data_IF_509212566898
#
_entry.id   IF_509212566898
#
_cell.length_a   1.000
_cell.length_b   1.000
_cell.length_c   1.000
_cell.angle_alpha   90.00
_cell.angle_beta   90.00
_cell.angle_gamma   90.00
#
_symmetry.space_group_name_H-M   'P 1'
#
loop_
_entity.id
_entity.type
_entity.pdbx_description
1 polymer ?
#
# COMPACT_ATOMS: atom_id res chain seq x y z
N UNK A 1 -15.82 13.38 4.69
CA UNK A 1 -14.53 13.93 4.01
C UNK A 1 -14.29 13.03 3.17
N UNK A 2 -13.21 13.60 1.56
CA UNK A 2 -12.69 12.52 0.63
C UNK A 2 -11.65 11.33 1.56
N UNK A 3 -11.07 12.01 2.21
CA UNK A 3 -9.86 10.95 2.89
C UNK A 3 -10.42 9.88 3.51
N UNK A 4 -11.62 9.66 4.38
CA UNK A 4 -12.27 8.52 4.87
C UNK A 4 -12.31 7.48 3.84
N UNK A 5 -12.17 6.45 4.28
CA UNK A 5 -13.19 5.24 3.16
C UNK A 5 -14.02 5.19 3.69
N UNK A 6 -14.86 4.66 2.65
CA UNK A 6 -16.43 4.84 3.19
C UNK A 6 -16.65 3.45 4.07
N UNK A 7 -15.96 2.70 3.99
CA UNK A 7 -16.47 1.15 5.00
C UNK A 7 -16.06 1.85 6.34
N UNK A 8 -14.80 2.70 6.40
CA UNK A 8 -14.51 3.57 8.04
C UNK A 8 -15.98 3.99 8.41
N UNK A 9 -16.39 5.12 7.65
CA UNK A 9 -17.27 5.97 7.95
C UNK A 9 -18.93 4.93 8.54
N UNK A 10 -18.96 3.97 7.51
CA UNK A 10 -20.04 2.72 7.71
C UNK A 10 -20.05 2.29 8.72
N UNK A 11 -19.20 2.03 9.08
CA UNK A 11 -18.43 1.36 10.99
C UNK A 11 -18.93 1.99 11.80
N UNK A 12 -18.46 3.60 11.50
CA UNK A 12 -18.33 5.00 12.74
C UNK A 12 -20.01 5.43 13.12
N UNK A 13 -20.70 5.33 11.40
CA UNK A 13 -22.20 5.18 12.23
C UNK A 13 -22.72 4.14 12.72
N UNK A 14 -22.73 2.80 12.28
CA UNK A 14 -22.90 1.87 13.10
C UNK A 14 -22.88 1.54 14.42
N UNK A 15 -21.46 1.81 15.04
CA UNK A 15 -21.22 2.53 16.00
C UNK A 15 -21.73 2.97 16.87
N UNK A 16 -21.39 3.91 16.63
CA UNK A 16 -21.58 5.45 17.33
C UNK A 16 -22.81 6.70 16.42
N UNK A 17 -23.35 6.26 15.74
CA UNK A 17 -25.03 7.01 15.25
C UNK A 17 -24.10 8.16 14.12
N UNK A 18 -24.86 8.78 13.30
CA UNK A 18 -24.73 10.08 12.53
C UNK A 18 -24.05 11.42 13.28
N UNK A 19 -24.43 11.48 14.08
CA UNK A 19 -24.08 12.53 15.16
C UNK A 19 -22.95 12.84 16.00
N UNK A 20 -22.42 11.55 15.95
CA UNK A 20 -20.56 11.41 16.88
C UNK A 20 -19.88 11.84 15.85
N UNK A 21 -20.27 11.21 14.19
CA UNK A 21 -18.86 11.60 13.20
C UNK A 21 -19.13 13.08 13.39
N UNK A 22 -20.03 14.09 12.98
CA UNK A 22 -20.87 15.90 13.26
C UNK A 22 -19.75 16.21 14.14
N UNK A 23 -19.80 15.85 15.60
CA UNK A 23 -19.24 16.23 16.68
C UNK A 23 -18.22 15.97 17.05
N UNK A 24 -17.14 15.23 16.72
CA UNK A 24 -15.50 14.92 16.30
C UNK A 24 -14.92 14.49 17.30
N UNK A 25 -16.04 13.55 17.91
CA UNK A 25 -16.22 12.33 18.96
C UNK A 25 -15.03 11.10 18.79
N UNK A 26 -14.33 11.77 18.75
CA UNK A 26 -13.06 10.37 18.27
C UNK A 26 -12.82 9.53 19.24
N UNK A 27 -12.98 10.26 21.15
CA UNK A 27 -13.16 8.94 22.00
C UNK A 27 -13.69 7.60 22.06
N UNK A 28 -15.05 7.87 20.99
CA UNK A 28 -15.71 6.80 20.61
C UNK A 28 -15.14 5.27 20.09
N UNK A 29 -14.05 5.68 19.75
CA UNK A 29 -13.06 4.79 18.75
C UNK A 29 -13.03 3.85 19.31
N UNK A 30 -12.37 3.73 20.91
CA UNK A 30 -11.92 3.13 22.04
C UNK A 30 -13.30 2.16 22.15
N UNK A 31 -14.29 2.15 21.82
CA UNK A 31 -15.63 1.45 22.13
C UNK A 31 -15.30 0.42 20.81
N UNK A 32 -14.95 0.69 20.09
CA UNK A 32 -14.42 -0.36 18.70
C UNK A 32 -14.15 -1.65 19.04
N UNK A 33 -14.04 -3.04 18.94
CA UNK A 33 -13.36 -4.01 19.06
C UNK A 33 -11.94 -4.31 18.38
N UNK A 34 -10.90 -4.60 18.98
CA UNK A 34 -9.90 -4.84 18.13
C UNK A 34 -9.86 -5.92 17.29
N UNK A 35 -10.93 -6.94 16.88
CA UNK A 35 -11.43 -7.80 16.12
C UNK A 35 -11.72 -7.11 14.72
N UNK A 36 -12.65 -5.94 15.25
CA UNK A 36 -13.58 -5.00 13.88
C UNK A 36 -13.14 -4.14 13.09
N UNK A 37 -11.97 -3.41 14.04
CA UNK A 37 -10.68 -3.39 13.46
C UNK A 37 -10.12 -3.43 12.81
N UNK A 38 -9.69 -4.51 13.11
CA UNK A 38 -8.27 -5.94 12.50
C UNK A 38 -9.21 -6.33 11.16
N UNK A 39 -10.52 -6.61 11.44
CA UNK A 39 -11.09 -7.42 9.74
C UNK A 39 -11.37 -6.17 8.42
N UNK A 40 -11.48 -4.88 9.54
CA UNK A 40 -11.73 -3.71 8.72
C UNK A 40 -10.21 -3.36 7.70
N UNK A 41 -9.44 -3.38 8.37
CA UNK A 41 -7.91 -3.14 8.21
C UNK A 41 -7.55 -4.70 7.26
N UNK A 42 -7.99 -5.60 7.53
CA UNK A 42 -8.40 -6.89 6.18
C UNK A 42 -8.56 -6.68 5.02
N UNK A 43 -9.65 -6.11 5.06
CA UNK A 43 -10.61 -5.92 4.34
C UNK A 43 -10.17 -4.90 3.13
N UNK A 44 -9.19 -3.65 4.27
CA UNK A 44 -9.06 -2.70 2.77
C UNK A 44 -7.82 -2.62 2.63
N UNK A 45 -6.33 -3.60 3.10
CA UNK A 45 -5.59 -4.55 2.51
C UNK A 45 -6.11 -5.38 1.09
N UNK A 46 -7.03 -6.19 1.35
CA UNK A 46 -7.14 -6.88 0.16
C UNK A 46 -7.96 -6.02 -1.03
N UNK A 47 -8.71 -5.13 -0.55
CA UNK A 47 -9.11 -4.29 -1.66
C UNK A 47 -7.70 -3.54 -2.71
N UNK A 48 -6.82 -2.85 -1.65
CA UNK A 48 -5.28 -2.23 -2.01
C UNK A 48 -4.75 -3.11 -3.17
N UNK A 49 -4.57 -4.50 -2.77
CA UNK A 49 -3.61 -5.41 -3.59
C UNK A 49 -4.42 -5.70 -4.54
N UNK A 50 -5.94 -5.61 -4.58
CA UNK A 50 -6.81 -5.95 -5.50
C UNK A 50 -6.65 -5.06 -6.96
N UNK A 51 -6.45 -3.81 -6.42
CA UNK A 51 -6.25 -2.48 -7.30
C UNK A 51 -4.97 -2.38 -7.97
N UNK A 52 -4.18 -2.78 -6.77
CA UNK A 52 -2.75 -2.88 -7.43
C UNK A 52 -2.41 -3.67 -8.60
N UNK A 53 -2.74 -5.13 -8.25
CA UNK A 53 -2.88 -6.47 -9.19
C UNK A 53 -3.51 -5.92 -10.74
N UNK A 54 -4.68 -5.08 -10.63
CA UNK A 54 -5.24 -4.59 -11.51
C UNK A 54 -4.82 -3.24 -12.05
N UNK A 55 -4.41 -2.84 -11.39
CA UNK A 55 -3.02 -1.35 -12.37
C UNK A 55 -2.26 -1.70 -13.06
N UNK A 56 -1.66 -3.07 -12.07
CA UNK A 56 0.00 -3.16 -12.95
C UNK A 56 -0.34 -3.85 -14.11
N UNK A 57 -1.42 -4.67 -13.95
CA UNK A 57 -1.71 -5.90 -15.71
C UNK A 57 -2.43 -4.91 -16.72
N UNK A 58 -3.09 -3.58 -16.52
CA UNK A 58 -3.59 -2.52 -17.14
C UNK A 58 -2.03 -1.78 -17.83
N UNK A 59 -1.40 -1.55 -17.07
CA UNK A 59 -0.33 -0.63 -17.64
C UNK A 59 0.91 -0.99 -18.52
N UNK A 60 0.73 -3.03 -17.74
CA UNK A 60 1.67 -3.31 -18.98
C UNK A 60 0.75 -4.22 -20.28
N UNK A 61 -0.32 -4.34 -20.54
CA UNK A 61 -1.51 -4.51 -21.47
C UNK A 61 -1.03 -2.96 -22.31
N UNK A 62 -1.20 -2.15 -21.58
CA UNK A 62 -1.15 -0.95 -22.54
C UNK A 62 0.59 -0.86 -23.16
N UNK A 63 1.93 -1.37 -22.61
CA UNK A 63 3.00 -1.79 -22.90
C UNK A 63 3.31 -2.64 -24.41
N UNK A 64 2.02 -3.14 -24.66
CA UNK A 64 2.16 -4.63 -25.75
C UNK A 64 2.06 -5.90 -25.25
N UNK A 65 2.09 -6.31 -23.74
CA UNK A 65 2.42 -7.48 -23.21
C UNK A 65 1.17 -8.63 -23.63
N UNK A 66 1.73 -9.37 -24.00
CA UNK A 66 0.06 -10.72 -24.16
C UNK A 66 -0.13 -11.02 -22.61
N UNK A 67 -1.11 -11.94 -22.52
CA UNK A 67 -2.01 -12.09 -21.88
C UNK A 67 -1.32 -13.22 -20.80
N UNK A 68 -0.85 -14.00 -21.68
CA UNK A 68 0.25 -15.21 -21.27
C UNK A 68 1.66 -14.82 -20.41
N UNK A 69 1.71 -13.47 -20.99
CA UNK A 69 2.78 -12.98 -19.74
C UNK A 69 2.41 -12.18 -18.45
N UNK A 70 1.07 -12.54 -18.35
CA UNK A 70 0.53 -11.52 -16.92
C UNK A 70 0.89 -12.42 -16.29
N UNK A 71 0.73 -13.43 -16.27
CA UNK A 71 0.04 -14.28 -15.08
C UNK A 71 1.04 -13.86 -13.57
N UNK A 72 1.96 -13.28 -13.60
CA UNK A 72 2.71 -12.44 -12.65
C UNK A 72 2.21 -11.62 -11.72
N UNK A 73 1.13 -10.45 -12.47
CA UNK A 73 0.60 -9.56 -12.05
C UNK A 73 -0.61 -10.23 -10.92
N UNK A 74 -1.18 -11.33 -11.30
CA UNK A 74 -1.82 -12.04 -9.98
C UNK A 74 -1.61 -12.22 -8.79
N UNK A 75 -0.19 -12.86 -8.84
CA UNK A 75 0.64 -13.14 -7.43
C UNK A 75 1.55 -11.71 -6.90
N UNK A 76 0.77 -10.51 -7.57
CA UNK A 76 1.94 -9.44 -7.24
C UNK A 76 1.03 -8.99 -5.13
N UNK A 77 2.17 -8.70 -4.52
CA UNK A 77 1.77 -8.62 -3.05
C UNK A 77 0.61 -9.32 -2.34
N UNK A 78 0.66 -9.21 -1.43
CA UNK A 78 0.05 -10.39 -0.52
C UNK A 78 -0.64 -9.60 0.90
N UNK A 79 -1.70 -9.39 1.22
CA UNK A 79 -2.86 -8.70 1.95
C UNK A 79 -2.87 -9.37 2.99
N UNK A 80 -1.56 -10.13 3.73
CA UNK A 80 -1.25 -10.92 4.88
C UNK A 80 0.05 -10.02 5.26
N UNK A 81 0.43 -9.92 4.64
CA UNK A 81 2.28 -9.30 4.75
C UNK A 81 2.24 -8.10 5.00
N UNK A 82 3.08 -7.92 5.55
CA UNK A 82 3.42 -5.89 6.26
C UNK A 82 3.07 -5.55 4.89
N UNK A 83 2.92 -4.12 4.57
CA UNK A 83 2.94 -3.11 3.05
C UNK A 83 3.30 -1.98 3.85
N UNK A 84 4.54 -1.43 3.62
CA UNK A 84 4.85 0.18 3.73
C UNK A 84 4.89 0.94 2.41
N UNK A 85 3.69 2.14 2.60
CA UNK A 85 3.64 2.82 1.78
C UNK A 85 4.19 3.99 1.82
N UNK A 86 4.47 4.51 0.59
CA UNK A 86 5.38 5.96 0.15
C UNK A 86 4.81 6.58 -1.16
N UNK A 87 3.79 7.26 -0.35
CA UNK A 87 3.29 8.24 -1.30
C UNK A 87 3.53 9.56 -1.04
N UNK A 88 4.10 10.09 -1.92
CA UNK A 88 4.77 11.56 -2.10
C UNK A 88 5.03 11.92 -3.33
N UNK A 89 4.53 13.40 -3.58
CA UNK A 89 5.99 14.18 -5.13
C UNK A 89 7.50 13.94 -4.52
N UNK A 90 8.08 13.37 -5.31
CA UNK A 90 9.50 13.39 -5.48
C UNK A 90 10.11 14.18 -6.12
N UNK A 91 10.87 15.26 -5.08
CA UNK A 91 11.89 16.16 -5.45
C UNK A 91 12.95 14.95 -4.88
N UNK A 92 14.17 15.08 -5.86
CA UNK A 92 15.32 14.69 -5.94
C UNK A 92 16.61 14.35 -3.78
N UNK A 93 15.95 15.33 -2.78
CA UNK A 93 16.10 14.96 -1.84
C UNK A 93 15.06 13.96 -0.84
N UNK A 94 13.89 13.55 -1.55
CA UNK A 94 13.51 12.70 -0.03
C UNK A 94 14.25 10.91 -0.46
N UNK A 95 14.52 10.89 0.57
CA UNK A 95 15.40 9.57 1.31
C UNK A 95 14.84 8.45 1.15
N UNK A 96 13.85 7.94 0.40
CA UNK A 96 13.69 6.27 -0.43
C UNK A 96 15.30 5.70 -0.68
N UNK A 97 16.79 6.99 -1.32
CA UNK A 97 17.53 6.53 -1.31
C UNK A 97 18.21 5.85 0.24
N UNK A 98 17.54 6.39 1.37
CA UNK A 98 17.88 6.17 2.86
C UNK A 98 17.51 4.50 3.16
N UNK A 99 16.60 3.95 2.62
CA UNK A 99 16.35 2.68 2.16
C UNK A 99 17.24 1.75 1.37
N UNK A 100 17.83 2.41 0.61
CA UNK A 100 18.96 1.69 -0.46
C UNK A 100 20.73 1.30 0.68
N UNK A 101 20.90 2.70 1.41
CA UNK A 101 21.68 2.54 1.89
C UNK A 101 22.71 1.34 2.87
N UNK A 102 21.27 0.40 3.30
CA UNK A 102 21.84 -0.64 3.57
C UNK A 102 21.10 -1.88 2.91
N UNK A 103 21.64 -2.03 1.64
CA UNK A 103 20.57 -3.37 0.26
C UNK A 103 20.74 -4.37 0.47
N UNK A 104 21.56 -4.57 1.42
CA UNK A 104 21.72 -6.43 2.23
C UNK A 104 20.44 -6.79 3.10
N UNK A 105 20.69 -5.21 3.98
CA UNK A 105 19.28 -5.43 5.35
C UNK A 105 17.69 -5.12 4.93
N UNK A 106 17.89 -4.62 3.08
CA UNK A 106 16.72 -4.49 3.20
C UNK A 106 16.02 -6.06 2.01
N UNK A 107 16.83 -6.43 1.28
CA UNK A 107 16.70 -7.92 0.81
C UNK A 107 16.55 -8.88 1.91
N UNK A 108 17.07 -8.80 2.61
CA UNK A 108 17.28 -9.58 4.03
C UNK A 108 15.28 -9.03 4.53
N UNK A 109 14.94 -7.92 4.93
CA UNK A 109 13.43 -7.57 5.30
C UNK A 109 12.56 -8.20 4.14
N UNK A 110 12.58 -8.09 3.01
CA UNK A 110 11.86 -8.13 1.82
C UNK A 110 12.06 -9.73 1.82
N UNK A 111 12.93 -10.67 1.84
CA UNK A 111 12.94 -11.87 1.48
C UNK A 111 12.97 -12.97 2.86
N UNK A 112 12.41 -12.19 4.18
CA UNK A 112 12.31 -13.01 5.58
C UNK A 112 11.91 -14.02 5.23
N UNK A 113 11.91 -15.35 5.90
CA UNK A 113 10.86 -16.89 5.68
C UNK A 113 9.76 -16.51 6.23
N UNK A 114 9.41 -16.06 7.33
CA UNK A 114 8.26 -16.21 8.19
C UNK A 114 7.35 -14.57 8.50
N UNK A 115 8.29 -13.59 7.85
CA UNK A 115 7.94 -11.86 8.54
C UNK A 115 8.33 -11.17 7.05
N UNK A 116 8.14 -11.44 5.72
CA UNK A 116 8.50 -10.43 4.99
C UNK A 116 7.79 -9.45 5.21
N UNK A 117 8.18 -8.14 4.12
CA UNK A 117 7.51 -6.88 3.78
C UNK A 117 7.45 -6.76 2.81
N UNK A 118 6.63 -6.07 2.25
CA UNK A 118 6.27 -5.44 0.98
C UNK A 118 6.09 -3.96 0.88
N UNK A 119 6.60 -3.21 -0.27
CA UNK A 119 6.69 -1.88 -0.38
C UNK A 119 5.63 -1.67 -1.28
N UNK A 120 5.00 -0.43 -1.11
CA UNK A 120 4.14 0.00 -2.26
C UNK A 120 4.97 1.87 -2.48
N UNK A 121 5.41 2.27 -3.51
CA UNK A 121 5.83 3.52 -3.50
C UNK A 121 5.05 4.30 -4.64
N UNK A 122 4.47 5.23 -4.57
CA UNK A 122 3.82 6.34 -5.47
C UNK A 122 4.04 7.97 -5.63
N UNK A 123 4.42 7.91 -6.50
CA UNK A 123 4.73 9.87 -7.04
C UNK A 123 5.81 9.40 -8.03
N UNK A 124 6.05 10.54 -8.74
CA UNK A 124 6.17 10.93 -10.14
C UNK A 124 7.61 10.91 -9.89
N UNK A 125 8.56 10.27 -10.25
CA UNK A 125 9.92 9.83 -10.61
C UNK A 125 10.62 11.00 -11.42
N UNK A 126 11.62 11.52 -10.71
CA UNK A 126 12.53 13.20 -11.28
C UNK A 126 13.38 12.14 -12.63
N UNK A 127 13.24 13.02 -13.52
CA UNK A 127 14.09 12.59 -14.83
C UNK A 127 15.06 12.23 -14.05
N UNK A 128 15.72 12.36 -13.44
CA UNK A 128 17.26 12.44 -13.11
C UNK A 128 17.72 11.67 -11.50
N UNK A 129 16.39 10.98 -12.00
CA UNK A 129 16.23 9.31 -10.85
C UNK A 129 17.14 8.26 -10.92
N UNK A 130 17.64 8.16 -11.87
CA UNK A 130 18.71 7.49 -12.46
C UNK A 130 19.25 6.18 -11.52
N UNK A 131 19.90 6.11 -10.25
CA UNK A 131 20.65 5.70 -9.19
C UNK A 131 19.05 4.84 -8.80
N UNK A 132 18.27 5.75 -8.47
CA UNK A 132 17.38 4.64 -7.88
C UNK A 132 16.16 3.47 -8.78
N UNK A 133 15.97 3.84 -9.84
CA UNK A 133 15.54 3.26 -11.17
C UNK A 133 16.22 1.89 -11.39
N UNK A 134 17.77 2.17 -11.54
CA UNK A 134 19.03 1.13 -11.56
C UNK A 134 18.78 -0.12 -10.94
N UNK A 135 18.63 0.58 -9.33
CA UNK A 135 18.93 -0.33 -8.33
C UNK A 135 17.47 -0.89 -8.03
N UNK A 136 16.23 -0.87 -8.06
CA UNK A 136 15.40 -1.36 -8.55
C UNK A 136 14.95 -2.44 -9.36
N UNK A 137 15.75 -2.23 -10.72
CA UNK A 137 16.06 -3.09 -11.90
C UNK A 137 16.82 -4.49 -11.18
N UNK A 138 17.48 -4.14 -10.87
CA UNK A 138 19.22 -4.74 -10.08
C UNK A 138 18.54 -5.70 -8.78
N UNK A 139 17.51 -5.31 -8.31
CA UNK A 139 17.07 -6.15 -6.87
C UNK A 139 16.24 -7.31 -6.91
#
# INVERSE_FOLDING_TARGET
>A
PTWVDGRISRLAREQFGTEAEAMGRWDLAYNVSDADVWALRREMRAALVEDVRRRLRAAWKKRGAADAELGWTDSVLDPDVLTIGFARRVPTYKRLTLMLREPNRLKALLLHPEHPIQLVIAGKSHPADDAGKKMIQDL
#
